data_IF_759025244918
#
_entry.id   IF_759025244918
#
_cell.length_a   1.000
_cell.length_b   1.000
_cell.length_c   1.000
_cell.angle_alpha   90.00
_cell.angle_beta   90.00
_cell.angle_gamma   90.00
#
_symmetry.space_group_name_H-M   'P 1'
#
loop_
_entity.id
_entity.type
_entity.pdbx_description
1 polymer ?
#
# COMPACT_ATOMS: atom_id res chain seq x y z
N UNK A 1 -16.83 21.24 -14.26
CA UNK A 1 -17.61 20.68 -13.28
C UNK A 1 -15.74 20.16 -12.60
N UNK A 2 -15.60 20.13 -11.72
CA UNK A 2 -14.91 18.94 -10.62
C UNK A 2 -14.90 17.89 -10.53
N UNK A 3 -14.60 16.87 -11.47
CA UNK A 3 -15.41 15.47 -10.74
C UNK A 3 -15.03 14.72 -9.74
N UNK A 4 -16.02 15.30 -8.47
CA UNK A 4 -15.00 14.47 -7.06
C UNK A 4 -15.51 13.21 -6.93
N UNK A 5 -15.34 12.46 -6.16
CA UNK A 5 -15.27 10.92 -5.11
C UNK A 5 -16.67 11.84 -4.13
N UNK A 6 -17.96 11.01 -4.46
CA UNK A 6 -18.55 11.37 -3.15
C UNK A 6 -18.49 9.83 -2.11
N UNK A 7 -18.36 10.50 -1.05
CA UNK A 7 -18.57 9.62 0.31
C UNK A 7 -19.82 8.91 0.59
N UNK A 8 -19.99 8.00 0.89
CA UNK A 8 -21.89 6.89 0.95
C UNK A 8 -21.80 7.37 2.46
N UNK A 9 -22.98 7.47 2.51
CA UNK A 9 -23.75 7.42 3.98
C UNK A 9 -23.26 6.18 4.41
N UNK A 10 -23.50 6.17 5.79
CA UNK A 10 -22.70 5.02 6.50
C UNK A 10 -23.91 3.36 6.18
N UNK A 11 -25.53 3.95 5.69
CA UNK A 11 -26.20 2.56 5.58
C UNK A 11 -24.83 2.07 4.13
N UNK A 12 -25.25 2.99 2.88
CA UNK A 12 -24.80 2.58 1.26
C UNK A 12 -23.76 1.97 1.14
N UNK A 13 -22.69 2.65 2.53
CA UNK A 13 -21.38 1.87 2.61
C UNK A 13 -21.16 0.60 2.99
N UNK A 14 -22.14 0.43 4.04
CA UNK A 14 -22.31 -1.29 4.31
C UNK A 14 -22.63 -2.48 3.31
N UNK A 15 -24.02 -1.70 2.65
CA UNK A 15 -23.95 -2.50 1.69
C UNK A 15 -23.64 -2.83 0.28
N UNK A 16 -22.71 -1.66 0.12
CA UNK A 16 -21.70 -1.54 -0.94
C UNK A 16 -20.46 -2.94 -0.84
N UNK A 17 -20.12 -2.74 0.55
CA UNK A 17 -18.83 -4.01 0.94
C UNK A 17 -19.83 -5.28 1.28
N UNK A 18 -21.25 -5.47 1.15
CA UNK A 18 -21.60 -6.72 1.64
C UNK A 18 -21.28 -8.03 0.97
N UNK A 19 -20.98 -7.76 -0.60
CA UNK A 19 -20.68 -9.43 -0.96
C UNK A 19 -19.61 -9.54 -1.17
N UNK A 20 -18.61 -8.52 -0.58
CA UNK A 20 -16.98 -9.14 0.21
C UNK A 20 -17.00 -9.16 0.90
N UNK A 21 -17.72 -9.04 1.74
CA UNK A 21 -17.78 -10.16 3.15
C UNK A 21 -18.31 -11.11 2.93
N UNK A 22 -19.39 -11.69 2.31
CA UNK A 22 -19.63 -13.12 2.03
C UNK A 22 -18.82 -13.98 1.29
N UNK A 23 -17.57 -13.28 0.87
CA UNK A 23 -16.51 -14.16 0.50
C UNK A 23 -15.31 -14.93 2.03
N UNK A 24 -15.67 -14.62 2.75
CA UNK A 24 -15.72 -15.08 3.66
C UNK A 24 -14.28 -14.57 4.29
N UNK A 25 -14.04 -13.57 3.58
CA UNK A 25 -12.73 -12.47 4.13
C UNK A 25 -12.23 -12.00 5.64
N UNK A 26 -12.84 -12.83 6.78
CA UNK A 26 -12.84 -11.56 8.13
C UNK A 26 -12.16 -10.80 8.27
N UNK A 27 -10.47 -10.85 7.86
CA UNK A 27 -9.27 -9.52 8.13
C UNK A 27 -9.42 -8.32 7.15
N UNK A 28 -10.67 -8.69 5.80
CA UNK A 28 -10.78 -8.06 4.52
C UNK A 28 -11.23 -6.63 5.06
N UNK A 29 -11.73 -6.16 5.93
CA UNK A 29 -12.38 -4.87 6.53
C UNK A 29 -11.28 -4.17 7.17
N UNK A 30 -10.36 -4.77 7.58
CA UNK A 30 -8.83 -4.25 8.16
C UNK A 30 -7.88 -3.63 7.15
N UNK A 31 -8.01 -4.67 5.96
CA UNK A 31 -6.66 -4.61 5.39
C UNK A 31 -7.09 -4.76 4.06
N UNK A 32 -8.27 -4.82 3.52
CA UNK A 32 -8.89 -5.55 2.19
C UNK A 32 -9.10 -6.04 1.52
N UNK A 33 -10.09 -6.91 0.91
CA UNK A 33 -10.56 -8.07 0.18
C UNK A 33 -10.03 -8.21 -0.68
N UNK A 34 -9.52 -9.48 -0.82
CA UNK A 34 -9.15 -10.15 -2.08
C UNK A 34 -10.00 -11.45 -2.43
N UNK A 35 -11.29 -10.71 -3.34
CA UNK A 35 -12.35 -12.12 -3.21
C UNK A 35 -11.42 -12.44 -4.59
N UNK A 36 -12.20 -14.08 -4.22
CA UNK A 36 -11.30 -15.26 -5.48
C UNK A 36 -12.32 -15.09 -6.65
N UNK A 37 -12.00 -15.89 -7.64
CA UNK A 37 -12.86 -16.34 -8.94
C UNK A 37 -12.90 -15.39 -9.57
N UNK A 38 -11.98 -14.33 -9.83
CA UNK A 38 -11.21 -13.35 -10.93
C UNK A 38 -10.59 -14.34 -11.98
N UNK A 39 -11.06 -13.93 -13.43
CA UNK A 39 -10.67 -14.69 -14.98
C UNK A 39 -8.85 -14.66 -14.90
N UNK A 40 -8.52 -12.99 -14.28
CA UNK A 40 -7.38 -12.78 -14.18
C UNK A 40 -6.83 -12.16 -13.32
N UNK A 41 -5.50 -12.52 -12.28
CA UNK A 41 -5.41 -11.19 -11.10
C UNK A 41 -3.92 -11.24 -11.86
N UNK A 42 -3.80 -9.64 -11.20
CA UNK A 42 -2.10 -9.14 -11.32
C UNK A 42 -1.52 -8.73 -10.14
N UNK A 43 -0.03 -8.67 -9.83
CA UNK A 43 0.08 -8.20 -9.05
C UNK A 43 1.35 -6.42 -9.13
N UNK A 44 0.95 -5.26 -8.84
CA UNK A 44 1.47 -4.51 -8.99
C UNK A 44 2.96 -4.23 -8.18
N UNK A 45 3.92 -4.02 -8.91
CA UNK A 45 5.39 -4.12 -7.78
C UNK A 45 5.26 -2.73 -8.10
N UNK A 46 5.70 -2.08 -6.68
CA UNK A 46 5.52 -0.50 -6.40
C UNK A 46 7.30 0.20 -7.30
N UNK A 47 6.95 1.45 -7.05
CA UNK A 47 8.37 1.77 -7.23
C UNK A 47 9.46 2.02 -6.36
N UNK A 48 10.61 1.93 -6.39
CA UNK A 48 12.02 2.17 -5.88
C UNK A 48 12.79 2.82 -6.52
N UNK A 49 13.35 3.43 -5.77
CA UNK A 49 14.41 4.62 -5.92
C UNK A 49 15.70 4.09 -5.41
N UNK A 50 17.03 5.22 -6.48
CA UNK A 50 18.28 4.85 -5.84
C UNK A 50 19.33 6.49 -5.79
N UNK A 51 19.78 6.70 -4.47
CA UNK A 51 20.39 7.87 -4.74
C UNK A 51 21.81 7.57 -4.47
N UNK A 52 22.64 7.84 -5.33
CA UNK A 52 24.71 6.93 -5.76
C UNK A 52 24.70 7.74 -4.78
N UNK A 53 24.80 9.01 -4.17
CA UNK A 53 25.43 9.47 -2.80
C UNK A 53 25.48 9.09 -1.76
N UNK A 54 24.65 8.08 -1.11
CA UNK A 54 24.35 7.49 -0.53
C UNK A 54 24.33 5.87 -0.47
N UNK A 55 25.42 5.30 -1.27
CA UNK A 55 25.55 3.88 -1.40
C UNK A 55 26.90 3.68 -0.70
N UNK A 56 26.85 2.44 -0.04
CA UNK A 56 27.70 2.10 1.21
C UNK A 56 26.73 1.03 2.03
N UNK A 57 27.64 0.67 3.03
CA UNK A 57 26.91 -0.58 3.38
C UNK A 57 25.74 -0.32 4.86
N UNK A 58 25.28 1.06 5.04
CA UNK A 58 24.64 1.82 5.94
C UNK A 58 23.37 0.81 5.44
N UNK A 59 22.37 0.78 6.58
CA UNK A 59 21.07 0.44 6.09
C UNK A 59 20.42 1.50 6.74
N UNK A 60 18.75 1.98 6.61
CA UNK A 60 18.09 3.07 7.34
C UNK A 60 18.15 2.62 8.57
N UNK A 61 18.24 1.42 9.40
CA UNK A 61 17.74 1.26 10.76
C UNK A 61 19.30 1.66 11.05
N UNK A 62 20.41 1.19 10.81
CA UNK A 62 21.47 2.13 10.98
C UNK A 62 21.76 3.75 11.52
N UNK A 63 21.32 4.07 9.96
CA UNK A 63 21.24 5.64 10.18
C UNK A 63 20.02 6.07 11.53
N UNK A 64 19.26 5.50 11.62
CA UNK A 64 17.82 5.56 13.00
C UNK A 64 18.25 5.86 13.94
N UNK A 65 19.48 4.54 14.37
CA UNK A 65 19.80 3.94 15.55
C UNK A 65 21.17 5.26 15.94
N UNK A 66 21.86 5.71 14.56
CA UNK A 66 22.93 6.51 15.03
C UNK A 66 22.38 8.05 15.48
N UNK A 67 21.27 8.39 15.01
CA UNK A 67 20.82 9.25 15.47
C UNK A 67 20.54 9.45 16.82
N UNK A 68 19.45 7.92 17.08
CA UNK A 68 19.51 8.60 18.22
C UNK A 68 20.26 8.25 19.95
N UNK A 69 21.10 7.58 19.12
CA UNK A 69 22.36 7.21 20.42
C UNK A 69 23.18 8.29 20.39
N UNK A 70 23.00 9.11 19.18
CA UNK A 70 23.49 10.76 19.62
C UNK A 70 22.72 11.71 20.22
N UNK A 71 21.50 11.06 20.59
CA UNK A 71 20.57 12.06 21.28
C UNK A 71 19.84 13.32 20.73
N UNK A 72 20.38 13.37 18.95
CA UNK A 72 19.62 14.16 18.11
C UNK A 72 18.04 14.00 17.58
N UNK A 73 17.17 12.79 17.78
CA UNK A 73 15.89 12.40 18.20
C UNK A 73 15.83 11.08 18.94
N UNK A 74 14.62 11.19 19.93
CA UNK A 74 14.44 10.78 20.77
C UNK A 74 13.42 9.76 19.76
N UNK A 75 13.42 8.29 20.64
CA UNK A 75 12.46 6.99 20.05
C UNK A 75 11.32 7.23 19.88
N UNK A 76 10.94 6.61 19.11
CA UNK A 76 9.22 6.88 18.81
C UNK A 76 8.75 5.69 19.94
N UNK A 77 8.18 6.27 20.87
CA UNK A 77 7.60 5.64 21.70
C UNK A 77 5.64 5.88 21.54
N UNK A 78 5.27 4.34 21.36
CA UNK A 78 3.78 3.80 21.19
C UNK A 78 3.11 3.13 22.19
N UNK A 79 2.35 3.47 22.87
CA UNK A 79 1.71 2.86 23.95
C UNK A 79 2.62 2.12 25.02
N UNK A 80 3.73 3.29 25.28
CA UNK A 80 4.55 3.01 26.54
C UNK A 80 6.06 1.97 25.52
N UNK A 81 6.07 1.33 24.68
CA UNK A 81 7.02 0.55 23.81
C UNK A 81 7.76 1.67 22.90
N UNK A 82 9.08 1.22 23.34
CA UNK A 82 10.13 1.68 22.13
C UNK A 82 9.83 1.23 20.68
N UNK A 83 9.36 1.59 19.88
CA UNK A 83 9.89 1.08 18.62
C UNK A 83 10.81 1.21 18.00
N UNK A 84 11.76 1.89 18.21
CA UNK A 84 13.16 1.74 17.53
C UNK A 84 13.92 0.82 17.80
N UNK A 85 13.76 0.40 19.59
CA UNK A 85 14.36 -0.54 20.20
C UNK A 85 13.38 -2.04 19.30
N UNK A 86 12.67 -2.10 19.43
CA UNK A 86 11.10 -3.54 19.34
C UNK A 86 11.05 -3.56 17.69
N UNK A 87 11.52 -2.38 17.00
CA UNK A 87 11.39 -2.98 15.42
C UNK A 87 12.76 -2.79 14.41
N UNK A 88 12.52 -2.95 13.44
CA UNK A 88 13.21 -2.54 11.98
C UNK A 88 12.62 -1.70 11.45
N UNK A 89 13.43 -0.57 11.19
CA UNK A 89 13.39 1.02 9.99
C UNK A 89 13.22 -0.05 8.71
N UNK A 90 12.37 0.06 7.99
CA UNK A 90 12.28 -0.95 6.46
C UNK A 90 13.11 0.83 5.42
N UNK A 91 12.62 2.06 6.04
CA UNK A 91 13.48 2.90 4.62
C UNK A 91 11.98 3.70 4.41
N UNK A 92 10.83 3.31 4.54
CA UNK A 92 9.79 3.91 3.84
C UNK A 92 8.67 3.94 4.99
N UNK A 93 8.04 5.22 5.06
CA UNK A 93 6.93 4.87 5.67
C UNK A 93 5.33 4.34 5.61
N UNK A 94 5.25 4.01 6.61
CA UNK A 94 3.58 3.47 5.77
C UNK A 94 3.03 4.05 5.15
N UNK A 95 1.70 3.87 4.55
CA UNK A 95 1.17 4.70 3.53
C UNK A 95 1.29 5.65 1.99
N UNK A 96 0.74 6.10 1.70
CA UNK A 96 0.83 7.00 0.70
C UNK A 96 2.24 7.88 0.68
N UNK A 97 3.27 7.52 -0.93
CA UNK A 97 4.39 7.84 -0.57
C UNK A 97 4.84 8.89 -2.16
N UNK A 98 4.67 9.86 -1.93
CA UNK A 98 5.17 10.53 -3.63
C UNK A 98 6.50 10.32 -3.87
N UNK A 99 6.88 10.55 -4.97
CA UNK A 99 7.66 10.22 -5.81
C UNK A 99 9.03 11.13 -4.82
N UNK A 100 10.65 10.85 -4.82
CA UNK A 100 11.35 11.33 -4.03
C UNK A 100 11.84 12.51 -5.22
N UNK A 101 11.87 13.63 -4.64
CA UNK A 101 13.21 14.58 -5.96
C UNK A 101 14.42 14.08 -5.99
N UNK A 102 14.86 14.44 -6.97
CA UNK A 102 16.42 14.47 -7.11
C UNK A 102 17.60 14.52 -6.38
N UNK A 103 18.74 13.82 -5.52
CA UNK A 103 19.07 12.99 -6.71
C UNK A 103 18.80 11.52 -7.05
N UNK A 104 17.23 11.29 -6.43
CA UNK A 104 16.68 10.06 -6.37
C UNK A 104 16.27 9.62 -7.91
N UNK A 105 16.57 8.25 -8.16
CA UNK A 105 16.50 7.60 -9.64
C UNK A 105 15.93 6.81 -9.17
N UNK A 106 14.89 6.68 -10.87
CA UNK A 106 14.15 5.21 -10.53
C UNK A 106 15.11 4.24 -10.57
N UNK A 107 15.17 3.31 -9.82
CA UNK A 107 15.44 2.03 -9.91
C UNK A 107 14.37 0.70 -9.74
N UNK A 108 14.94 -0.02 -11.32
CA UNK A 108 13.73 -1.32 -11.03
C UNK A 108 14.22 -2.46 -10.58
N UNK A 109 13.23 -3.03 -10.18
CA UNK A 109 13.47 -4.35 -9.43
C UNK A 109 14.47 -5.34 -10.30
N UNK A 110 14.44 -5.84 -11.16
CA UNK A 110 15.76 -6.49 -12.16
C UNK A 110 17.24 -5.92 -11.29
N UNK A 111 17.03 -4.73 -11.87
CA UNK A 111 18.48 -4.02 -11.26
C UNK A 111 19.19 -4.32 -9.48
N UNK A 112 17.81 -4.00 -9.00
CA UNK A 112 17.88 -3.81 -7.51
C UNK A 112 18.45 -5.48 -7.36
N UNK A 113 17.87 -6.78 -7.84
CA UNK A 113 18.11 -7.83 -7.65
C UNK A 113 19.34 -8.43 -7.81
N UNK A 114 19.61 -7.74 -9.22
CA UNK A 114 20.82 -7.93 -9.93
C UNK A 114 22.27 -7.39 -8.77
N UNK A 115 21.79 -5.70 -8.16
CA UNK A 115 23.02 -5.73 -7.37
C UNK A 115 22.81 -6.54 -5.68
N UNK A 116 22.26 -6.94 -5.05
CA UNK A 116 21.89 -7.96 -3.90
C UNK A 116 22.50 -9.37 -4.52
N UNK A 117 22.93 -9.59 -5.60
CA UNK A 117 23.07 -11.20 -5.96
C UNK A 117 21.61 -12.24 -5.58
N UNK A 118 20.78 -11.71 -5.44
CA UNK A 118 19.44 -12.55 -4.77
C UNK A 118 18.41 -12.59 -6.08
N UNK A 119 17.67 -13.39 -5.45
CA UNK A 119 16.25 -13.54 -6.41
C UNK A 119 15.24 -13.36 -5.20
N UNK A 120 13.67 -13.05 -5.88
CA UNK A 120 12.84 -12.50 -4.62
C UNK A 120 12.60 -13.88 -4.30
N UNK A 121 12.38 -13.92 -2.70
CA UNK A 121 12.30 -14.92 -2.00
C UNK A 121 10.59 -15.34 -1.66
N UNK A 122 9.96 -15.16 -2.72
CA UNK A 122 8.56 -15.84 -3.07
C UNK A 122 8.62 -16.99 -2.12
N UNK A 123 7.74 -16.30 -0.89
CA UNK A 123 7.20 -17.52 0.03
C UNK A 123 5.58 -17.84 -1.09
N UNK A 124 5.38 -19.28 -1.42
CA UNK A 124 4.06 -19.23 -2.20
C UNK A 124 2.85 -18.94 -1.50
N UNK A 125 2.98 -19.03 -0.35
CA UNK A 125 1.61 -19.06 0.70
C UNK A 125 1.46 -16.97 0.97
N UNK A 126 2.25 -16.05 0.70
CA UNK A 126 2.29 -14.85 0.84
C UNK A 126 1.86 -13.88 -0.18
N UNK A 127 1.27 -13.17 0.01
CA UNK A 127 1.34 -11.82 -1.28
C UNK A 127 2.58 -11.31 -1.14
N UNK A 128 2.73 -10.91 -2.07
CA UNK A 128 3.87 -9.54 -2.67
C UNK A 128 4.07 -9.05 -0.89
N UNK A 129 5.11 -8.82 -0.75
CA UNK A 129 4.99 -7.89 0.50
C UNK A 129 6.82 -7.65 1.35
N UNK A 130 7.14 -7.32 2.07
CA UNK A 130 8.36 -7.43 2.75
C UNK A 130 9.40 -8.30 2.60
N UNK A 131 8.46 -9.64 3.26
CA UNK A 131 8.58 -10.73 3.31
C UNK A 131 9.37 -11.50 2.48
N UNK A 132 9.06 -10.82 1.26
CA UNK A 132 10.45 -11.83 -0.54
C UNK A 132 11.36 -11.32 -0.63
N UNK A 133 11.90 -10.07 0.47
CA UNK A 133 13.47 -9.40 0.50
C UNK A 133 14.31 -10.44 1.32
N UNK A 134 14.94 -9.97 1.62
CA UNK A 134 16.30 -10.49 2.17
C UNK A 134 16.00 -9.86 3.89
N UNK A 135 15.45 -10.66 5.19
CA UNK A 135 15.62 -9.95 6.64
C UNK A 135 16.36 -8.64 6.85
N UNK A 136 15.86 -7.99 7.23
CA UNK A 136 16.21 -6.61 7.32
C UNK A 136 16.50 -5.07 7.01
N UNK A 137 16.73 -4.44 7.15
CA UNK A 137 16.44 -3.00 6.71
C UNK A 137 17.26 -2.48 5.39
N UNK A 138 16.61 -2.15 4.72
CA UNK A 138 17.22 -1.20 3.20
C UNK A 138 18.45 -0.50 3.10
N UNK A 139 19.16 -0.75 2.73
CA UNK A 139 20.48 0.01 2.23
C UNK A 139 19.91 1.42 2.13
N UNK A 140 20.84 2.17 2.42
CA UNK A 140 20.40 4.01 2.93
C UNK A 140 19.92 4.30 1.50
N UNK A 141 21.01 3.68 0.78
CA UNK A 141 20.65 4.55 -0.61
C UNK A 141 19.56 4.03 -1.46
N UNK A 142 18.95 3.10 -0.83
CA UNK A 142 17.59 2.49 -1.67
C UNK A 142 16.22 3.40 -1.04
N UNK A 143 15.08 4.02 -1.86
CA UNK A 143 14.11 4.25 -1.10
C UNK A 143 13.11 2.83 -1.71
N UNK A 144 12.77 2.00 -0.42
CA UNK A 144 12.26 0.52 -0.76
C UNK A 144 10.57 1.47 -1.49
N UNK A 145 10.01 0.38 -2.02
CA UNK A 145 8.75 0.26 -2.39
C UNK A 145 7.63 0.39 -0.89
N UNK A 146 6.58 1.14 -0.51
CA UNK A 146 5.94 1.67 0.54
C UNK A 146 5.03 0.40 0.42
N UNK A 147 4.48 0.22 1.71
CA UNK A 147 3.86 -0.85 2.24
C UNK A 147 2.41 -0.56 2.79
N UNK A 148 1.25 -0.84 2.13
CA UNK A 148 -0.71 -0.59 2.65
C UNK A 148 -0.94 0.37 1.83
N UNK A 149 0.12 0.89 0.75
CA UNK A 149 -0.50 1.90 0.12
C UNK A 149 -0.09 2.18 -1.37
N UNK A 150 -0.54 2.12 -2.36
CA UNK A 150 0.34 2.49 -3.57
C UNK A 150 0.96 3.63 -3.63
N UNK A 151 2.55 3.97 -4.34
CA UNK A 151 2.99 5.31 -4.50
C UNK A 151 2.36 6.05 -5.58
N UNK A 152 2.28 7.56 -5.18
CA UNK A 152 1.99 8.12 -6.31
C UNK A 152 2.48 8.04 -8.12
N UNK A 153 3.54 7.45 -8.36
CA UNK A 153 3.66 7.08 -9.92
C UNK A 153 2.80 6.14 -9.96
N UNK A 154 2.57 4.89 -9.22
CA UNK A 154 2.12 3.75 -9.32
C UNK A 154 0.03 4.03 -9.10
N UNK A 155 0.22 4.96 -8.37
CA UNK A 155 -1.47 5.35 -8.42
C UNK A 155 -1.36 5.94 -9.42
N UNK A 156 -0.68 6.92 -9.79
CA UNK A 156 -1.56 7.55 -11.27
C UNK A 156 -1.55 6.48 -12.56
N UNK A 157 -0.76 6.25 -12.70
CA UNK A 157 -0.44 5.38 -13.91
C UNK A 157 -1.53 4.39 -13.44
N UNK A 158 -1.99 3.91 -12.39
CA UNK A 158 -2.73 2.82 -12.68
C UNK A 158 -4.04 3.32 -12.87
N UNK A 159 -4.89 4.68 -12.56
CA UNK A 159 -6.07 5.24 -13.16
C UNK A 159 -5.88 5.76 -14.45
N UNK A 160 -4.85 6.13 -15.21
CA UNK A 160 -4.63 6.38 -16.30
C UNK A 160 -4.98 5.12 -17.38
N UNK A 161 -4.22 3.85 -16.76
CA UNK A 161 -4.33 2.25 -17.60
C UNK A 161 -6.07 2.52 -17.13
N UNK A 162 -6.74 3.00 -16.05
CA UNK A 162 -8.37 2.09 -15.79
C UNK A 162 -8.92 3.17 -16.28
N UNK A 163 -8.60 4.48 -16.54
CA UNK A 163 -9.61 5.19 -17.51
C UNK A 163 -9.68 4.89 -18.64
N UNK A 164 -8.39 4.24 -19.87
CA UNK A 164 -8.21 4.56 -21.23
C UNK A 164 -8.72 2.65 -21.15
N UNK A 165 -9.41 1.92 -20.41
CA UNK A 165 -9.67 0.23 -20.20
C UNK A 165 -11.32 0.18 -20.19
N UNK A 166 -11.49 1.61 -19.29
CA UNK A 166 -13.17 1.89 -19.13
C UNK A 166 -13.97 2.63 -19.90
N UNK A 167 -15.51 2.42 -20.22
CA UNK A 167 -16.30 3.36 -20.41
C UNK A 167 -16.11 4.75 -20.07
N UNK A 168 -16.24 5.84 -21.27
CA UNK A 168 -16.02 7.09 -20.46
C UNK A 168 -17.37 7.47 -19.37
N UNK A 169 -16.95 7.76 -17.96
CA UNK A 169 -17.78 8.13 -17.33
C UNK A 169 -18.12 6.87 -16.25
N UNK A 170 -17.20 5.46 -16.46
CA UNK A 170 -17.70 4.19 -15.59
C UNK A 170 -17.20 4.77 -14.13
N UNK A 171 -18.58 4.49 -13.76
CA UNK A 171 -18.60 4.29 -11.81
C UNK A 171 -17.61 3.37 -11.37
N UNK A 172 -17.06 3.89 -10.39
CA UNK A 172 -16.42 2.59 -9.42
C UNK A 172 -16.40 3.18 -7.98
N UNK A 173 -16.34 2.39 -7.23
CA UNK A 173 -16.36 2.33 -5.51
C UNK A 173 -14.98 2.44 -5.37
N UNK A 174 -14.48 3.42 -4.38
CA UNK A 174 -13.67 2.98 -3.58
C UNK A 174 -13.92 2.92 -1.73
N UNK A 175 -13.31 1.71 -1.71
CA UNK A 175 -13.44 1.25 -0.18
C UNK A 175 -11.58 1.60 1.05
N UNK A 176 -12.36 2.09 1.82
CA UNK A 176 -10.99 2.54 3.09
C UNK A 176 -10.95 1.15 3.91
N UNK A 177 -10.08 0.18 4.20
CA UNK A 177 -10.20 -0.66 5.38
C UNK A 177 -10.19 0.33 6.61
N UNK A 178 -10.37 -0.11 7.81
CA UNK A 178 -10.25 0.73 8.93
C UNK A 178 -8.72 0.51 9.12
N UNK A 179 -7.80 0.33 9.09
CA UNK A 179 -6.59 0.54 9.02
C UNK A 179 -5.67 2.25 8.26
N UNK A 180 -6.28 2.09 7.18
CA UNK A 180 -6.01 2.99 6.27
C UNK A 180 -7.00 4.34 6.52
N UNK A 181 -8.24 4.12 7.11
CA UNK A 181 -9.28 5.13 7.36
C UNK A 181 -8.62 5.51 8.94
N UNK A 182 -7.91 4.84 9.82
CA UNK A 182 -8.36 4.72 11.15
C UNK A 182 -9.70 5.08 11.80
N UNK A 183 -10.68 4.35 11.35
CA UNK A 183 -11.86 4.14 11.78
C UNK A 183 -12.11 2.77 12.06
N UNK A 184 -12.27 1.69 12.95
CA UNK A 184 -12.11 0.44 13.20
C UNK A 184 -14.26 0.24 13.26
N UNK A 185 -14.85 1.48 13.65
CA UNK A 185 -16.10 1.35 13.88
C UNK A 185 -17.19 1.56 12.59
N UNK A 186 -16.58 2.09 11.67
CA UNK A 186 -17.37 2.62 10.67
C UNK A 186 -16.62 1.94 9.10
N UNK A 187 -17.45 1.68 8.22
CA UNK A 187 -16.81 0.85 6.78
C UNK A 187 -17.11 2.33 6.01
N UNK A 188 -15.96 3.09 5.68
CA UNK A 188 -15.98 3.76 4.26
C UNK A 188 -15.64 3.45 2.81
N UNK A 189 -16.63 4.06 2.42
CA UNK A 189 -16.33 3.76 1.11
C UNK A 189 -17.02 5.21 0.16
N UNK A 190 -16.25 5.22 -0.85
CA UNK A 190 -16.42 6.61 -1.55
C UNK A 190 -17.08 5.16 -3.62
N UNK A 191 -17.59 6.73 -3.83
CA UNK A 191 -18.15 6.65 -5.40
C UNK A 191 -18.02 7.63 -6.27
N UNK A 192 -17.78 7.24 -7.52
CA UNK A 192 -17.74 8.05 -8.37
C UNK A 192 -16.79 8.04 -9.74
N UNK A 193 -16.58 8.54 -10.26
CA UNK A 193 -15.79 8.07 -11.85
C UNK A 193 -14.29 7.69 -11.63
N UNK A 194 -14.10 6.29 -12.75
CA UNK A 194 -12.50 6.04 -12.36
C UNK A 194 -11.22 7.42 -12.67
N UNK A 195 -11.91 8.14 -12.88
CA UNK A 195 -10.73 9.51 -13.35
C UNK A 195 -11.26 10.23 -12.14
N UNK A 196 -11.97 10.09 -11.34
CA UNK A 196 -12.10 11.37 -10.31
C UNK A 196 -11.14 10.84 -9.21
N UNK A 197 -10.64 9.08 -9.24
CA UNK A 197 -9.97 8.41 -8.42
C UNK A 197 -7.86 9.24 -8.24
N UNK A 198 -8.20 9.96 -9.19
CA UNK A 198 -7.11 10.75 -8.96
C UNK A 198 -7.02 12.04 -8.32
N UNK A 199 -7.63 12.72 -8.50
CA UNK A 199 -8.47 13.82 -7.30
C UNK A 199 -8.39 13.57 -5.72
N UNK A 200 -8.99 11.93 -5.74
CA UNK A 200 -9.09 11.68 -4.24
C UNK A 200 -7.49 11.97 -3.23
N UNK A 201 -6.62 11.67 -3.28
CA UNK A 201 -5.96 11.43 -2.72
C UNK A 201 -5.34 13.13 -2.32
N UNK A 202 -5.31 13.88 -3.36
CA UNK A 202 -4.14 15.02 -3.36
C UNK A 202 -5.78 16.11 -1.85
N UNK A 203 -6.50 15.37 -2.12
CA UNK A 203 -7.84 16.27 -0.80
C UNK A 203 -7.21 16.50 0.94
N UNK A 204 -5.78 15.67 1.04
CA UNK A 204 -6.00 15.47 2.53
C UNK A 204 -6.15 14.44 3.26
N UNK A 205 -7.20 14.20 3.33
CA UNK A 205 -8.25 13.02 3.94
C UNK A 205 -8.01 11.80 4.09
N UNK A 206 -6.74 11.57 2.96
CA UNK A 206 -6.01 9.93 3.50
C UNK A 206 -4.35 9.89 3.37
N UNK A 207 -4.17 9.64 3.81
CA UNK A 207 -2.45 9.86 3.52
C UNK A 207 -2.10 7.69 3.10
N UNK A 208 -3.31 7.27 2.66
CA UNK A 208 -3.18 6.29 1.97
C UNK A 208 -4.44 6.05 0.59
N UNK A 209 -3.80 5.03 -0.12
CA UNK A 209 -4.54 4.82 -1.51
C UNK A 209 -5.95 3.96 -0.57
N UNK A 210 -7.20 3.64 -1.79
CA UNK A 210 -7.82 2.70 -1.21
C UNK A 210 -7.67 1.69 -1.08
N UNK A 211 -7.85 1.05 -0.30
CA UNK A 211 -7.54 -0.75 -0.43
C UNK A 211 -8.51 -1.58 -1.13
N UNK A 212 -9.34 -0.81 -1.68
CA UNK A 212 -10.17 -1.88 -2.95
C UNK A 212 -11.09 -0.47 -3.84
N UNK A 213 -10.52 -0.95 -4.93
CA UNK A 213 -11.53 -0.19 -5.70
C UNK A 213 -12.44 -1.04 -6.93
N UNK A 214 -13.62 -1.05 -6.86
CA UNK A 214 -14.28 -1.92 -8.10
C UNK A 214 -15.42 -1.00 -8.89
N UNK A 215 -15.73 -1.63 -10.47
CA UNK A 215 -16.69 -0.65 -10.63
C UNK A 215 -18.30 -1.37 -10.01
N UNK A 216 -19.19 -0.12 -10.53
CA UNK A 216 -20.59 -0.09 -10.10
C UNK A 216 -20.91 -1.02 -10.36
N UNK A 217 -20.82 -1.84 -11.57
CA UNK A 217 -21.47 -2.90 -12.61
C UNK A 217 -21.07 -4.38 -11.92
N UNK A 218 -19.68 -4.34 -10.86
CA UNK A 218 -19.49 -5.17 -10.57
C UNK A 218 -18.96 -6.46 -11.58
N UNK A 219 -18.57 -6.05 -12.73
CA UNK A 219 -18.33 -6.18 -13.86
C UNK A 219 -17.27 -6.46 -14.38
N UNK A 220 -16.50 -5.59 -13.79
CA UNK A 220 -14.90 -5.28 -14.03
C UNK A 220 -14.42 -4.71 -12.57
N UNK A 221 -14.13 -6.05 -12.10
CA UNK A 221 -13.37 -5.81 -10.72
C UNK A 221 -11.83 -5.22 -10.99
N UNK A 222 -11.65 -4.42 -10.74
CA UNK A 222 -9.97 -4.38 -10.33
C UNK A 222 -9.59 -4.05 -9.34
N UNK A 223 -9.73 -5.49 -8.55
CA UNK A 223 -9.21 -5.27 -7.12
C UNK A 223 -7.64 -5.12 -6.57
N UNK A 224 -7.60 -3.90 -7.19
CA UNK A 224 -6.44 -3.22 -6.32
C UNK A 224 -6.29 -3.47 -5.00
N UNK A 225 -5.92 -4.48 -4.23
CA UNK A 225 -5.48 -5.09 -3.09
C UNK A 225 -4.21 -4.65 -2.62
N UNK A 226 -4.02 -4.15 -1.45
CA UNK A 226 -2.55 -3.21 -1.14
C UNK A 226 -2.93 -3.99 0.21
N UNK A 227 -2.60 -5.59 0.54
CA UNK A 227 -2.93 -6.03 1.69
C UNK A 227 -1.65 -6.22 2.05
N UNK A 228 -1.63 -5.32 3.29
CA UNK A 228 -0.75 -6.30 4.34
C UNK A 228 -1.23 -7.58 5.21
N UNK A 229 -1.13 -8.82 5.10
CA UNK A 229 -0.95 -9.31 5.82
C UNK A 229 -0.14 -10.17 6.98
N UNK A 230 -0.80 -9.84 7.98
CA UNK A 230 -0.63 -10.25 9.21
C UNK A 230 -0.81 -11.90 9.24
N UNK A 231 0.23 -12.94 10.05
CA UNK A 231 0.10 -14.23 9.74
C UNK A 231 -1.42 -14.65 10.99
N UNK A 232 -2.51 -15.38 9.60
CA UNK A 232 -3.28 -16.16 10.95
C UNK A 232 -2.20 -17.44 11.11
N UNK A 233 -2.23 -17.35 12.65
CA UNK A 233 -1.49 -18.55 12.94
C UNK A 233 -2.59 -19.66 13.01
N UNK A 234 -2.89 -20.49 11.93
CA UNK A 234 -3.58 -22.02 12.23
C UNK A 234 -3.23 -22.54 13.44
N UNK A 235 -4.20 -22.67 14.64
CA UNK A 235 -3.79 -23.63 15.44
C UNK A 235 -3.81 -25.25 15.07
N UNK A 236 -2.99 -25.52 14.82
CA UNK A 236 -3.02 -27.25 14.76
C UNK A 236 -3.05 -27.55 16.37
N UNK A 237 -3.23 -27.65 17.24
CA UNK A 237 -3.35 -28.82 18.33
C UNK A 237 -4.24 -28.64 19.29
#
# INVERSE_FOLDING_TARGET
MMVSMDRLSATESEQAVEWLRQTGQTSGFMTGFNPGGWPAQVWLLHAMYQNAALIGPQTHHDARRSVIDRGAVEPLMIGGVDLDAASTVSGVPLGYVARPNEPWIRLRWSEYLDQIGGSLQSPHDVPPSIRWFPRGSWAQSVSPPPEGSLDEVTWYTLIDVLSEASPLGQQCFAFYGSLPSRDFEAVEVWRGSVGSLATFIDSSLHDFTPTNVWAADRGSSIPITTSLRPRSAAHTS
#
